data_IF_176133421628
#
_entry.id   IF_176133421628
#
_cell.length_a   1.000
_cell.length_b   1.000
_cell.length_c   1.000
_cell.angle_alpha   90.00
_cell.angle_beta   90.00
_cell.angle_gamma   90.00
#
_symmetry.space_group_name_H-M   'P 1'
#
loop_
_entity.id
_entity.type
_entity.pdbx_description
1 polymer ?
#
# COMPACT_ATOMS: atom_id res chain seq x y z
N UNK A 1 16.55 0.71 2.01
CA UNK A 1 14.94 0.73 1.09
C UNK A 1 14.52 2.18 1.38
N UNK A 2 13.28 2.32 0.54
CA UNK A 2 13.24 3.62 0.48
C UNK A 2 11.44 4.00 0.50
N UNK A 3 10.36 4.97 0.14
CA UNK A 3 9.10 4.75 0.36
C UNK A 3 8.50 3.73 0.26
N UNK A 4 9.12 3.19 -0.54
CA UNK A 4 8.58 2.24 -1.36
C UNK A 4 7.18 1.26 -0.94
N UNK A 5 6.81 0.98 0.40
CA UNK A 5 6.54 -0.22 1.04
C UNK A 5 5.25 0.77 1.92
N UNK A 6 5.73 1.88 1.81
CA UNK A 6 4.67 3.06 1.98
C UNK A 6 4.00 3.82 1.79
N UNK A 7 4.09 3.83 0.48
CA UNK A 7 3.29 4.48 -0.50
C UNK A 7 3.61 5.29 -1.27
N UNK A 8 5.22 5.35 -1.76
CA UNK A 8 5.60 6.30 -2.49
C UNK A 8 5.66 7.53 -2.12
N UNK A 9 5.59 8.01 -0.82
CA UNK A 9 4.83 9.55 -0.83
C UNK A 9 5.34 10.92 -2.05
N UNK A 10 6.72 10.47 -1.62
CA UNK A 10 7.24 11.68 -2.10
C UNK A 10 8.32 11.44 -3.86
N UNK A 11 7.97 10.18 -4.22
CA UNK A 11 8.53 9.64 -5.28
C UNK A 11 8.37 10.48 -6.27
N UNK A 12 6.56 10.43 -6.76
CA UNK A 12 5.80 11.27 -7.47
C UNK A 12 6.70 12.88 -7.84
N UNK A 13 6.75 13.30 -6.63
CA UNK A 13 7.17 15.06 -6.38
C UNK A 13 8.48 15.04 -7.10
N UNK A 14 9.34 13.84 -6.58
CA UNK A 14 10.86 13.87 -7.19
C UNK A 14 10.95 13.49 -8.61
N UNK A 15 10.27 12.68 -9.29
CA UNK A 15 10.42 12.32 -10.59
C UNK A 15 9.78 13.63 -11.34
N UNK A 16 8.88 14.50 -11.31
CA UNK A 16 8.16 15.72 -11.78
C UNK A 16 9.42 16.69 -11.76
N UNK A 17 10.09 17.07 -10.53
CA UNK A 17 11.21 17.79 -10.19
C UNK A 17 12.87 17.56 -11.23
N UNK A 18 12.78 16.21 -11.05
CA UNK A 18 13.91 16.50 -12.08
C UNK A 18 14.10 15.32 -13.56
N UNK A 19 13.02 15.73 -14.11
CA UNK A 19 12.93 15.17 -15.13
C UNK A 19 13.61 15.47 -16.30
N UNK A 20 14.34 16.43 -16.09
CA UNK A 20 15.52 16.23 -17.18
C UNK A 20 16.76 15.22 -16.96
N UNK A 21 17.10 15.41 -15.79
CA UNK A 21 17.78 14.42 -15.13
C UNK A 21 17.94 12.68 -15.14
N UNK A 22 16.45 12.72 -15.21
CA UNK A 22 15.83 11.47 -15.00
C UNK A 22 15.21 11.02 -16.68
N UNK A 23 15.89 12.18 -17.30
CA UNK A 23 15.64 11.38 -18.77
C UNK A 23 16.46 10.30 -19.55
N UNK A 24 15.57 9.77 -19.84
CA UNK A 24 16.23 8.18 -20.45
C UNK A 24 15.32 7.20 -21.93
N UNK A 25 15.76 6.92 -22.63
CA UNK A 25 14.85 5.86 -23.57
C UNK A 25 14.04 5.14 -22.97
N UNK A 26 14.58 4.48 -21.19
CA UNK A 26 13.65 3.03 -21.51
C UNK A 26 13.73 2.92 -19.85
N UNK A 27 12.72 2.78 -19.00
CA UNK A 27 12.81 2.43 -17.53
C UNK A 27 13.19 0.99 -17.77
N UNK A 28 13.79 0.60 -16.80
CA UNK A 28 13.57 -1.15 -16.69
C UNK A 28 13.29 -1.29 -15.02
N UNK A 29 12.24 -1.63 -14.14
CA UNK A 29 12.05 -2.22 -12.96
C UNK A 29 12.32 -3.57 -12.96
N UNK A 30 12.95 -4.18 -11.87
CA UNK A 30 13.29 -5.95 -11.36
C UNK A 30 12.18 -5.30 -9.80
N UNK A 31 11.66 -6.01 -10.17
CA UNK A 31 10.52 -5.72 -8.63
C UNK A 31 9.30 -6.36 -8.94
N UNK A 32 9.06 -7.60 -9.55
CA UNK A 32 7.82 -8.13 -9.70
C UNK A 32 8.24 -9.34 -10.01
N UNK A 33 7.13 -10.92 -9.27
CA UNK A 33 7.50 -11.83 -9.70
C UNK A 33 7.39 -12.10 -10.89
N UNK A 34 8.22 -13.89 -11.07
CA UNK A 34 8.40 -14.75 -11.88
C UNK A 34 7.22 -15.68 -12.09
N UNK A 35 6.61 -16.07 -13.17
CA UNK A 35 5.75 -17.53 -12.60
C UNK A 35 6.45 -18.82 -12.95
N UNK A 36 7.43 -19.03 -13.04
CA UNK A 36 7.95 -20.25 -13.07
C UNK A 36 10.23 -19.90 -13.26
N UNK A 37 11.02 -21.01 -12.47
CA UNK A 37 11.86 -20.50 -12.42
C UNK A 37 12.87 -20.80 -13.95
N UNK A 38 11.76 -21.81 -14.73
CA UNK A 38 12.87 -22.70 -15.52
C UNK A 38 12.21 -21.45 -17.13
N UNK A 39 10.74 -20.35 -16.46
CA UNK A 39 10.46 -19.74 -17.80
C UNK A 39 10.31 -18.09 -17.71
N UNK A 40 11.29 -17.24 -18.56
CA UNK A 40 11.73 -15.80 -17.73
C UNK A 40 9.51 -15.36 -17.98
N UNK A 41 9.36 -14.23 -17.18
CA UNK A 41 8.50 -13.76 -17.36
C UNK A 41 8.53 -12.12 -17.34
N UNK A 42 7.75 -11.30 -18.36
CA UNK A 42 7.87 -9.98 -18.72
C UNK A 42 6.61 -9.59 -18.02
N UNK A 43 6.68 -8.83 -17.33
CA UNK A 43 5.20 -8.28 -16.54
C UNK A 43 5.19 -7.16 -17.73
N UNK A 44 4.19 -7.31 -18.12
CA UNK A 44 2.90 -5.94 -19.01
C UNK A 44 2.33 -4.88 -18.06
N UNK A 45 1.85 -5.02 -16.91
CA UNK A 45 0.93 -4.42 -16.13
C UNK A 45 1.11 -4.86 -14.75
N UNK A 46 0.70 -3.71 -13.78
CA UNK A 46 0.23 -4.00 -12.39
C UNK A 46 -0.85 -3.41 -12.16
N UNK A 47 -1.85 -4.37 -11.21
CA UNK A 47 -2.78 -3.83 -10.79
C UNK A 47 -2.67 -2.54 -9.63
N UNK A 48 -3.41 -1.36 -9.66
CA UNK A 48 -3.46 -0.77 -9.04
C UNK A 48 -3.74 -0.95 -7.34
N UNK A 49 -3.68 0.16 -6.17
CA UNK A 49 -3.87 -0.72 -4.89
C UNK A 49 -4.82 0.47 -4.34
N UNK A 50 -6.15 0.41 -3.90
CA UNK A 50 -6.42 1.08 -2.79
C UNK A 50 -7.00 0.89 -1.73
N UNK A 51 -6.24 1.65 -0.74
CA UNK A 51 -6.36 1.26 0.65
C UNK A 51 -7.33 1.74 1.88
N UNK A 52 -7.63 1.48 2.45
CA UNK A 52 -8.82 1.87 3.24
C UNK A 52 -9.26 0.71 4.76
N UNK A 53 -8.67 2.19 5.73
CA UNK A 53 -9.14 1.46 7.16
C UNK A 53 -10.05 2.01 7.51
N UNK A 54 -10.69 1.15 8.11
CA UNK A 54 -12.25 1.85 8.48
C UNK A 54 -12.01 1.21 10.11
N UNK A 55 -12.15 2.50 11.06
CA UNK A 55 -12.09 2.78 12.10
C UNK A 55 -13.62 2.61 13.22
N UNK A 56 -13.77 1.77 13.80
CA UNK A 56 -15.27 2.12 14.82
C UNK A 56 -14.83 2.14 15.69
N UNK A 57 -15.52 3.28 16.28
CA UNK A 57 -15.17 3.19 17.49
C UNK A 57 -16.72 3.57 18.45
N UNK A 58 -16.83 2.51 19.62
CA UNK A 58 -17.70 2.42 20.70
C UNK A 58 -17.61 2.94 21.87
N UNK A 59 -17.78 2.49 23.16
CA UNK A 59 -17.63 2.88 24.06
C UNK A 59 -16.25 4.15 24.47
N UNK A 60 -15.97 5.25 25.07
CA UNK A 60 -14.78 5.79 25.14
C UNK A 60 -13.79 5.28 26.04
N UNK A 61 -13.58 3.87 26.43
CA UNK A 61 -13.00 2.88 27.66
C UNK A 61 -13.61 1.27 27.27
N UNK A 62 -12.75 0.43 27.33
CA UNK A 62 -13.28 -0.59 27.95
C UNK A 62 -14.07 -0.86 28.60
N UNK A 63 -15.43 -1.64 28.15
CA UNK A 63 -16.26 -2.39 28.88
C UNK A 63 -16.29 -3.22 29.60
N UNK A 64 -16.92 -3.76 30.53
CA UNK A 64 -16.47 -4.95 30.83
C UNK A 64 -17.85 -6.00 30.13
N UNK A 65 -17.58 -7.19 29.42
CA UNK A 65 -18.21 -7.37 28.44
C UNK A 65 -19.58 -8.12 29.59
N UNK A 66 -19.25 -9.00 30.74
CA UNK A 66 -20.13 -9.41 31.55
C UNK A 66 -21.27 -8.49 32.26
N UNK A 67 -20.88 -6.98 32.23
CA UNK A 67 -21.92 -5.95 33.23
C UNK A 67 -22.60 -5.36 31.78
N UNK A 68 -22.05 -5.41 30.72
CA UNK A 68 -22.44 -4.04 29.77
C UNK A 68 -22.89 -4.87 28.96
N UNK A 69 -22.96 -6.40 28.70
CA UNK A 69 -23.45 -7.27 27.39
C UNK A 69 -24.82 -7.15 27.09
N UNK A 70 -25.38 -6.91 25.90
CA UNK A 70 -26.73 -6.19 25.40
C UNK A 70 -27.21 -4.75 25.84
N UNK A 71 -26.48 -4.44 26.71
CA UNK A 71 -26.54 -2.66 27.30
C UNK A 71 -25.97 -1.79 26.15
N UNK A 72 -25.17 -1.66 25.61
CA UNK A 72 -24.38 -1.22 24.75
C UNK A 72 -24.03 -1.80 23.06
N UNK A 73 -24.08 -1.06 22.26
CA UNK A 73 -23.41 -1.15 21.34
C UNK A 73 -21.93 -1.82 21.01
N UNK A 74 -21.67 -2.83 20.55
CA UNK A 74 -20.15 -3.49 20.39
C UNK A 74 -20.10 -2.71 18.89
N UNK A 75 -18.86 -2.06 19.46
CA UNK A 75 -17.80 -1.91 17.81
C UNK A 75 -17.67 -2.36 16.60
#
# INVERSE_FOLDING_TARGET
EGEEEVGSVNLESFIRKNKKTLACDVVLVSDTSIISNEVPSITTGLRGLSYVEVEVSGANRDLHSGVYGGAVANP
#
